data_IF_345184256523
#
_entry.id   IF_345184256523
#
_cell.length_a   1.000
_cell.length_b   1.000
_cell.length_c   1.000
_cell.angle_alpha   90.00
_cell.angle_beta   90.00
_cell.angle_gamma   90.00
#
_symmetry.space_group_name_H-M   'P 1'
#
loop_
_entity.id
_entity.type
_entity.pdbx_description
1 polymer ?
#
# COMPACT_ATOMS: atom_id res chain seq x y z
N UNK A 1 -1.44 -13.40 13.52
CA UNK A 1 -1.67 -12.45 14.79
C UNK A 1 -1.07 -11.22 14.34
N UNK A 2 -1.71 -10.05 14.11
CA UNK A 2 -1.45 -8.78 13.44
C UNK A 2 -1.80 -7.39 14.46
N UNK A 3 -0.93 -6.65 14.49
CA UNK A 3 -0.92 -5.47 15.63
C UNK A 3 -0.31 -4.24 14.51
N UNK A 4 -0.95 -2.69 14.90
CA UNK A 4 -1.01 -1.79 13.89
C UNK A 4 -1.14 -0.79 15.19
N UNK A 5 -0.67 0.13 14.68
CA UNK A 5 -0.61 1.84 15.51
C UNK A 5 -0.41 2.66 14.14
N UNK A 6 -1.54 3.62 14.72
CA UNK A 6 -1.74 4.91 13.54
C UNK A 6 -1.71 6.22 14.34
N UNK A 7 -1.49 7.23 13.78
CA UNK A 7 -1.45 8.26 14.11
C UNK A 7 -1.84 9.46 12.68
N UNK A 8 -2.84 9.94 12.86
CA UNK A 8 -3.21 11.23 11.37
C UNK A 8 -3.54 12.46 12.37
N UNK A 9 -2.82 13.41 12.07
CA UNK A 9 -2.32 14.74 12.12
C UNK A 9 -3.84 15.19 10.83
N UNK A 10 -5.16 15.80 10.64
CA UNK A 10 -5.98 15.88 9.33
C UNK A 10 -5.36 17.66 9.04
N UNK A 11 -5.26 18.49 9.85
CA UNK A 11 -4.72 19.69 9.87
C UNK A 11 -3.26 20.04 10.03
N UNK A 12 -2.43 19.53 9.50
CA UNK A 12 -1.46 20.04 9.93
C UNK A 12 -0.71 21.10 9.79
N UNK A 13 -0.48 22.48 10.66
CA UNK A 13 -0.01 23.70 10.13
C UNK A 13 -1.46 24.91 9.58
N UNK A 14 -2.76 23.99 10.38
CA UNK A 14 -3.94 24.89 10.81
C UNK A 14 -4.37 25.36 9.93
N UNK A 15 -3.84 25.95 8.62
CA UNK A 15 -4.34 26.87 7.59
C UNK A 15 -4.53 26.18 6.38
N UNK A 16 -4.58 24.66 6.25
CA UNK A 16 -4.98 24.46 5.01
C UNK A 16 -5.04 23.18 5.34
N UNK A 17 -6.25 21.74 4.54
CA UNK A 17 -5.74 20.60 5.23
C UNK A 17 -5.34 19.49 4.77
N UNK A 18 -4.24 19.87 5.42
CA UNK A 18 -2.90 18.98 4.91
C UNK A 18 -2.73 18.16 6.15
N UNK A 19 -2.98 17.00 5.59
CA UNK A 19 -2.97 15.42 6.97
C UNK A 19 -1.73 14.83 6.48
N UNK A 20 -1.19 14.32 7.80
CA UNK A 20 0.42 13.96 8.31
C UNK A 20 -0.66 12.57 8.93
N UNK A 21 0.19 11.50 8.64
CA UNK A 21 -0.14 9.95 8.80
C UNK A 21 1.26 9.59 9.08
N UNK A 22 1.23 8.99 10.37
CA UNK A 22 1.96 7.95 10.42
C UNK A 22 1.51 6.83 10.77
N UNK A 23 2.44 5.29 10.33
CA UNK A 23 1.70 4.18 10.51
C UNK A 23 2.67 3.19 10.86
N UNK A 24 2.78 2.29 12.00
CA UNK A 24 3.15 0.91 11.97
C UNK A 24 2.23 -0.36 12.15
N UNK A 25 3.07 -1.27 11.84
CA UNK A 25 2.39 -2.65 11.91
C UNK A 25 2.97 -3.79 12.05
N UNK A 26 2.49 -4.91 12.75
CA UNK A 26 3.65 -6.12 12.50
C UNK A 26 2.23 -7.20 12.78
N UNK A 27 2.48 -8.11 11.07
CA UNK A 27 1.72 -8.91 10.83
C UNK A 27 2.64 -10.68 11.10
N UNK A 28 1.93 -11.42 11.72
CA UNK A 28 3.01 -12.94 11.62
C UNK A 28 1.79 -13.30 11.29
N UNK A 29 2.02 -14.35 10.34
CA UNK A 29 1.12 -15.17 9.38
C UNK A 29 2.39 -17.02 9.35
N UNK A 30 1.77 -17.60 10.13
CA UNK A 30 2.24 -19.29 10.47
C UNK A 30 1.70 -19.70 9.18
N UNK A 31 2.35 -20.91 8.78
CA UNK A 31 1.74 -22.04 7.91
C UNK A 31 1.88 -23.41 8.93
N UNK A 32 0.70 -23.98 8.84
CA UNK A 32 0.89 -25.05 9.65
C UNK A 32 0.52 -26.23 8.95
N UNK A 33 0.89 -27.21 8.89
CA UNK A 33 0.86 -28.82 8.55
C UNK A 33 -1.05 -29.21 8.82
N UNK A 34 -1.45 -29.46 7.64
CA UNK A 34 -3.31 -29.85 7.58
C UNK A 34 -3.22 -30.87 8.51
N UNK A 35 -2.75 -31.34 8.96
CA UNK A 35 -2.35 -32.53 9.75
C UNK A 35 -2.30 -32.82 11.08
N UNK A 36 -1.43 -31.60 11.26
CA UNK A 36 -1.14 -31.42 12.92
C UNK A 36 -1.02 -30.00 12.74
N UNK A 37 -2.07 -28.74 13.89
CA UNK A 37 -2.44 -27.45 13.82
C UNK A 37 -1.23 -27.29 15.01
N UNK A 38 -0.42 -28.51 16.01
CA UNK A 38 0.44 -28.00 16.51
C UNK A 38 2.12 -27.75 16.88
N UNK A 39 1.76 -28.10 15.14
CA UNK A 39 3.67 -27.70 14.75
C UNK A 39 3.76 -26.32 13.83
N UNK A 40 4.00 -25.80 13.85
CA UNK A 40 4.22 -23.91 13.08
C UNK A 40 5.82 -24.74 12.04
N UNK A 41 5.30 -25.22 10.54
CA UNK A 41 6.00 -25.72 9.63
C UNK A 41 6.66 -24.44 8.96
N UNK A 42 5.98 -22.92 9.25
CA UNK A 42 6.94 -21.83 8.22
C UNK A 42 5.85 -20.77 9.11
N UNK A 43 7.07 -19.80 9.04
CA UNK A 43 6.78 -18.40 9.25
C UNK A 43 7.12 -17.22 8.73
N UNK A 44 6.07 -16.63 7.93
CA UNK A 44 6.18 -15.43 7.45
C UNK A 44 5.50 -13.98 8.02
N UNK A 45 6.39 -13.16 8.44
CA UNK A 45 6.11 -12.20 9.37
C UNK A 45 6.49 -10.55 8.25
N UNK A 46 5.32 -9.87 8.16
CA UNK A 46 5.70 -8.55 7.65
C UNK A 46 5.78 -7.41 9.08
N UNK A 47 6.59 -6.66 8.96
CA UNK A 47 7.18 -5.26 9.79
C UNK A 47 6.79 -4.02 9.09
N UNK A 48 5.72 -3.18 9.17
CA UNK A 48 6.09 -1.95 8.20
C UNK A 48 6.05 -0.77 9.18
N UNK A 49 6.30 -0.02 8.41
CA UNK A 49 6.56 1.54 8.86
C UNK A 49 5.88 2.47 7.83
N UNK A 50 5.50 3.69 7.56
CA UNK A 50 4.80 4.37 6.60
C UNK A 50 4.55 5.63 7.38
N UNK A 51 5.00 7.09 6.62
CA UNK A 51 4.56 8.04 6.62
C UNK A 51 4.18 9.07 5.48
N UNK A 52 2.81 9.55 5.41
CA UNK A 52 1.78 9.68 4.60
C UNK A 52 1.60 11.48 4.72
N UNK A 53 1.38 12.11 3.24
CA UNK A 53 1.03 13.38 3.75
C UNK A 53 0.49 13.81 2.67
N UNK A 54 -0.74 14.25 2.77
CA UNK A 54 -2.02 14.43 2.00
C UNK A 54 -2.61 15.84 1.95
N UNK A 55 -2.65 16.00 0.68
CA UNK A 55 -2.52 17.57 0.34
C UNK A 55 -4.24 17.48 -0.35
N UNK A 56 -4.76 18.80 -0.56
CA UNK A 56 -6.18 19.13 -1.02
C UNK A 56 -6.08 19.99 -2.53
N UNK A 57 -5.68 19.35 -3.73
CA UNK A 57 -5.29 20.55 -4.88
C UNK A 57 -7.01 21.41 -4.97
N UNK A 58 -5.90 22.47 -5.84
CA UNK A 58 -7.03 23.21 -6.08
C UNK A 58 -7.24 23.81 -7.45
N UNK A 59 -6.23 23.09 -8.46
CA UNK A 59 -6.40 22.71 -9.57
C UNK A 59 -6.49 21.31 -9.93
N UNK A 60 -7.24 20.61 -10.75
CA UNK A 60 -8.22 21.53 -11.42
C UNK A 60 -9.55 21.76 -10.87
N UNK A 61 -9.65 21.00 -10.34
CA UNK A 61 -10.89 21.08 -8.85
C UNK A 61 -10.97 21.38 -7.45
N UNK A 62 -11.54 21.22 -6.65
CA UNK A 62 -11.36 21.25 -5.33
C UNK A 62 -11.88 19.82 -4.76
N UNK A 63 -12.33 18.74 -5.97
CA UNK A 63 -12.69 17.47 -5.54
C UNK A 63 -11.02 16.59 -5.51
N UNK A 64 -10.20 17.14 -5.92
CA UNK A 64 -8.42 16.84 -5.82
C UNK A 64 -8.01 16.55 -5.06
N UNK A 65 -7.44 14.93 -4.47
CA UNK A 65 -6.42 15.03 -3.85
C UNK A 65 -5.21 14.30 -4.00
N UNK A 66 -4.37 14.65 -3.36
CA UNK A 66 -2.96 14.32 -3.83
C UNK A 66 -2.63 13.38 -2.48
N UNK A 67 -1.74 12.15 -2.43
CA UNK A 67 -1.37 11.61 -1.33
C UNK A 67 -0.04 11.21 -1.22
N UNK A 68 0.96 11.71 -0.93
CA UNK A 68 2.16 10.83 -1.15
C UNK A 68 2.89 10.08 0.32
N UNK A 69 3.00 8.82 0.39
CA UNK A 69 3.49 8.34 1.20
C UNK A 69 5.07 7.21 0.77
N UNK A 70 5.61 7.37 1.86
CA UNK A 70 7.04 6.87 1.77
C UNK A 70 6.79 5.64 3.04
N UNK A 71 7.27 4.40 2.47
CA UNK A 71 6.68 2.99 3.48
C UNK A 71 8.31 2.40 3.19
N UNK A 72 8.38 1.73 4.38
CA UNK A 72 9.16 0.76 4.80
C UNK A 72 8.81 -0.47 5.20
N UNK A 73 8.84 -1.54 4.70
CA UNK A 73 8.17 -3.15 4.98
C UNK A 73 9.52 -4.04 4.94
N UNK A 74 9.98 -4.82 6.12
CA UNK A 74 10.68 -5.84 6.36
C UNK A 74 9.54 -7.26 6.16
N UNK A 75 10.08 -7.73 5.64
CA UNK A 75 9.64 -9.08 5.20
C UNK A 75 10.32 -10.67 5.61
N UNK A 76 10.47 -11.13 6.58
CA UNK A 76 10.99 -12.13 7.40
C UNK A 76 10.32 -13.40 6.99
N UNK A 77 11.10 -14.10 6.43
CA UNK A 77 10.75 -15.71 6.10
C UNK A 77 11.61 -16.60 7.19
N UNK A 78 11.12 -17.71 7.33
CA UNK A 78 11.21 -18.67 8.34
C UNK A 78 11.24 -19.99 7.69
N UNK A 79 11.40 -20.80 7.05
CA UNK A 79 11.10 -22.32 7.01
C UNK A 79 9.63 -22.03 5.89
N UNK A 80 9.60 -21.03 4.99
CA UNK A 80 8.63 -20.83 4.33
C UNK A 80 8.64 -21.53 2.99
N UNK A 81 8.45 -22.82 2.75
CA UNK A 81 8.31 -23.39 1.49
C UNK A 81 7.40 -23.09 0.77
N UNK A 82 7.47 -22.78 -0.64
CA UNK A 82 7.03 -22.13 -1.72
C UNK A 82 6.89 -20.60 -2.08
N UNK A 83 8.16 -20.11 -1.45
CA UNK A 83 8.25 -18.94 -1.36
C UNK A 83 9.24 -18.92 -2.50
N UNK A 84 10.05 -17.54 -3.03
CA UNK A 84 11.04 -17.13 -3.86
C UNK A 84 12.60 -17.24 -2.61
N UNK A 85 12.45 -17.15 -2.19
CA UNK A 85 13.39 -17.37 -0.64
C UNK A 85 12.38 -18.16 0.33
N UNK A 86 13.27 -19.14 1.06
CA UNK A 86 12.62 -20.13 2.10
C UNK A 86 13.10 -19.47 3.56
N UNK A 87 14.16 -18.96 3.26
CA UNK A 87 14.78 -18.47 5.05
C UNK A 87 15.68 -16.77 4.61
N UNK A 88 15.25 -15.86 5.42
CA UNK A 88 15.58 -14.52 4.98
C UNK A 88 14.88 -13.52 5.29
N UNK A 89 15.68 -12.21 5.04
CA UNK A 89 15.16 -11.22 5.04
C UNK A 89 14.90 -10.32 3.44
N UNK A 90 13.68 -9.50 3.36
CA UNK A 90 13.86 -9.29 2.34
C UNK A 90 13.03 -7.44 2.56
N UNK A 91 13.82 -6.33 2.51
CA UNK A 91 12.97 -4.95 2.62
C UNK A 91 12.66 -4.38 1.50
N UNK A 92 11.67 -3.66 1.98
CA UNK A 92 11.22 -2.84 0.17
C UNK A 92 11.13 -0.88 1.02
N UNK A 93 11.23 -0.49 0.41
CA UNK A 93 11.49 0.80 0.10
C UNK A 93 10.30 1.01 -0.90
N UNK A 94 9.45 2.03 -0.31
CA UNK A 94 8.46 2.19 -1.48
C UNK A 94 8.12 3.77 -1.19
N UNK A 95 8.01 4.30 -2.42
CA UNK A 95 7.15 5.76 -2.23
C UNK A 95 5.76 5.34 -3.24
N UNK A 96 4.55 6.12 -2.63
CA UNK A 96 3.86 5.79 -3.32
C UNK A 96 3.19 7.12 -3.89
N UNK A 97 2.87 7.74 -4.39
CA UNK A 97 1.65 8.69 -4.99
C UNK A 97 0.75 8.41 -5.21
N UNK A 98 -0.74 8.94 -4.59
CA UNK A 98 -2.42 8.65 -4.93
C UNK A 98 -2.50 10.06 -5.39
N UNK A 99 -3.20 10.26 -6.84
CA UNK A 99 -4.26 11.59 -6.83
C UNK A 99 -5.12 10.38 -7.40
N UNK A 100 -6.37 11.32 -6.60
CA UNK A 100 -7.77 11.14 -6.37
C UNK A 100 -8.57 12.10 -6.60
N UNK A 101 -9.60 11.84 -7.32
CA UNK A 101 -10.96 12.63 -7.48
C UNK A 101 -12.19 12.16 -6.95
N UNK A 102 -12.58 12.93 -5.63
CA UNK A 102 -14.43 12.09 -5.11
C UNK A 102 -15.34 13.58 -5.17
N UNK A 103 -15.97 13.37 -6.29
CA UNK A 103 -17.35 14.26 -6.52
C UNK A 103 -18.42 13.72 -5.92
N UNK A 104 -18.22 12.31 -5.20
CA UNK A 104 -19.64 12.22 -4.76
C UNK A 104 -20.63 12.49 -3.81
N UNK A 105 -22.21 12.94 -4.27
CA UNK A 105 -23.08 14.01 -3.41
C UNK A 105 -23.07 13.12 -1.81
N UNK A 106 -23.57 11.83 -1.51
CA UNK A 106 -23.21 11.35 -0.38
C UNK A 106 -21.99 10.05 -0.37
N UNK A 107 -21.51 9.95 1.14
CA UNK A 107 -20.40 9.04 1.02
C UNK A 107 -21.09 7.86 1.73
N UNK A 108 -22.19 7.79 1.94
CA UNK A 108 -22.96 6.86 2.04
C UNK A 108 -23.73 6.00 1.25
N UNK A 109 -24.48 6.71 0.90
CA UNK A 109 -25.71 5.98 -0.63
C UNK A 109 -25.34 7.43 -1.87
N UNK A 110 -23.94 6.93 -2.41
CA UNK A 110 -23.67 7.37 -3.44
C UNK A 110 -25.33 8.04 -4.49
N UNK A 111 -25.40 9.01 -5.22
CA UNK A 111 -26.33 8.96 -6.13
C UNK A 111 -26.24 9.49 -7.09
N UNK A 112 -25.21 10.35 -7.16
CA UNK A 112 -24.43 10.98 -8.31
C UNK A 112 -23.38 11.13 -8.42
N UNK A 113 -22.57 11.61 -9.53
CA UNK A 113 -20.82 12.10 -9.27
C UNK A 113 -19.79 10.68 -9.54
N UNK A 114 -18.70 10.74 -8.67
CA UNK A 114 -17.62 10.11 -9.51
C UNK A 114 -16.61 10.04 -8.06
N UNK A 115 -15.76 8.59 -7.92
CA UNK A 115 -14.69 8.57 -7.01
C UNK A 115 -13.64 7.72 -8.24
N UNK A 116 -12.64 8.44 -8.07
CA UNK A 116 -11.45 8.26 -8.96
C UNK A 116 -10.30 8.09 -8.70
N UNK A 117 -9.90 7.42 -8.75
CA UNK A 117 -8.03 7.03 -7.74
C UNK A 117 -6.87 6.13 -8.96
N UNK A 118 -5.94 7.05 -8.85
CA UNK A 118 -4.98 6.56 -9.73
C UNK A 118 -3.81 6.32 -8.71
N UNK A 119 -3.06 5.35 -8.02
CA UNK A 119 -1.69 4.92 -7.59
C UNK A 119 -0.84 4.91 -8.18
N UNK A 120 0.41 5.12 -8.04
CA UNK A 120 1.43 4.73 -8.29
C UNK A 120 2.61 4.32 -7.49
N UNK A 121 2.92 3.14 -6.68
CA UNK A 121 3.65 2.83 -5.99
C UNK A 121 5.38 1.93 -6.98
N UNK A 122 6.47 2.59 -6.18
CA UNK A 122 7.58 2.53 -6.98
C UNK A 122 8.94 2.40 -6.06
N UNK A 123 9.81 1.62 -6.03
CA UNK A 123 10.77 1.08 -5.40
C UNK A 123 12.17 1.87 -6.05
N UNK A 124 13.25 2.15 -5.60
CA UNK A 124 14.10 2.43 -5.90
C UNK A 124 15.14 1.79 -6.62
N UNK A 125 15.87 1.92 -7.87
CA UNK A 125 16.37 0.37 -8.36
C UNK A 125 17.58 -0.02 -8.04
N UNK A 126 17.56 -0.61 -6.93
CA UNK A 126 18.87 -1.08 -6.01
C UNK A 126 19.73 -1.83 -7.17
N UNK A 127 19.45 -2.61 -8.12
CA UNK A 127 20.30 -3.20 -9.33
C UNK A 127 21.11 -2.91 -10.10
N UNK A 128 20.63 -1.13 -10.36
CA UNK A 128 21.46 -0.05 -10.68
C UNK A 128 22.54 0.28 -10.02
N UNK A 129 21.97 0.28 -8.20
CA UNK A 129 22.64 1.46 -7.48
C UNK A 129 24.28 0.48 -7.61
N UNK A 130 24.08 -0.84 -7.27
CA UNK A 130 24.81 -1.58 -6.60
C UNK A 130 26.54 -2.30 -6.81
N UNK A 131 25.76 -2.17 -8.44
CA UNK A 131 27.11 -2.99 -9.19
C UNK A 131 27.37 -4.45 -9.42
N UNK A 132 25.95 -5.24 -8.48
CA UNK A 132 26.03 -6.63 -8.48
C UNK A 132 25.87 -7.62 -9.71
N UNK A 133 26.31 -8.82 -10.00
CA UNK A 133 26.12 -9.15 -10.80
C UNK A 133 24.70 -10.25 -10.58
N UNK A 134 23.77 -9.79 -10.80
CA UNK A 134 22.18 -10.58 -10.23
C UNK A 134 22.14 -11.60 -11.26
N UNK A 135 23.12 -12.83 -12.18
CA UNK A 135 22.69 -13.79 -12.92
C UNK A 135 23.30 -14.35 -11.98
N UNK A 136 24.05 -14.89 -11.09
CA UNK A 136 24.73 -15.86 -10.06
C UNK A 136 24.63 -15.20 -8.27
N UNK A 137 23.67 -14.55 -8.50
CA UNK A 137 23.60 -14.62 -7.15
C UNK A 137 22.35 -15.27 -5.80
N UNK A 138 22.67 -15.85 -5.21
CA UNK A 138 21.73 -16.71 -4.15
C UNK A 138 20.34 -15.66 -4.10
N UNK A 139 19.51 -16.60 -4.38
CA UNK A 139 18.13 -15.91 -3.98
C UNK A 139 17.98 -15.26 -2.81
N UNK A 140 18.62 -15.26 -1.94
CA UNK A 140 18.05 -14.36 -0.88
C UNK A 140 18.86 -13.57 -0.52
N UNK A 141 20.15 -13.27 -1.15
CA UNK A 141 21.15 -11.65 -1.63
C UNK A 141 20.65 -11.01 -2.76
N UNK A 142 19.86 -12.19 -3.87
CA UNK A 142 18.91 -11.24 -5.08
C UNK A 142 17.98 -10.81 -4.97
N UNK A 143 16.87 -11.24 -3.46
CA UNK A 143 15.62 -10.37 -3.28
C UNK A 143 15.41 -10.40 -1.98
N UNK A 144 17.08 -9.48 -1.70
CA UNK A 144 17.27 -8.88 -0.25
C UNK A 144 16.45 -7.77 -0.17
N UNK A 145 16.56 -6.52 -1.76
CA UNK A 145 16.23 -5.26 -1.53
C UNK A 145 14.68 -5.38 -2.76
N UNK A 146 13.40 -5.44 -2.13
CA UNK A 146 12.28 -5.65 -3.46
C UNK A 146 12.58 -4.50 -4.25
N UNK A 147 12.24 -4.46 -5.93
CA UNK A 147 12.09 -3.82 -6.98
C UNK A 147 11.06 -4.41 -7.80
N UNK A 148 9.83 -3.26 -7.99
CA UNK A 148 8.88 -3.14 -8.72
C UNK A 148 8.39 -1.37 -9.02
N UNK A 149 7.41 -1.68 -9.97
CA UNK A 149 6.50 -0.40 -9.62
C UNK A 149 5.25 -1.26 -9.88
N UNK A 150 4.44 -0.66 -9.37
CA UNK A 150 2.57 -1.11 -9.15
C UNK A 150 1.72 0.11 -9.41
N UNK A 151 1.21 0.13 -10.60
CA UNK A 151 -0.23 0.72 -10.80
C UNK A 151 -1.32 0.63 -10.53
N UNK A 152 -2.31 1.13 -9.70
CA UNK A 152 -3.43 0.69 -9.64
C UNK A 152 -4.52 2.28 -9.70
N UNK A 153 -5.56 1.64 -10.41
CA UNK A 153 -6.68 2.90 -11.59
C UNK A 153 -8.22 2.07 -10.41
N UNK A 154 -8.62 2.79 -10.10
CA UNK A 154 -10.18 2.46 -9.39
C UNK A 154 -11.00 3.40 -10.07
N UNK A 155 -12.11 3.42 -10.66
CA UNK A 155 -13.19 4.45 -10.73
C UNK A 155 -14.35 4.03 -10.93
N UNK A 156 -15.48 4.39 -9.77
CA UNK A 156 -16.95 4.46 -10.06
C UNK A 156 -17.59 6.04 -10.65
N UNK A 157 -18.42 5.61 -11.22
CA UNK A 157 -19.37 6.47 -11.43
C UNK A 157 -20.79 6.51 -10.90
N UNK A 158 -21.64 7.52 -10.67
CA UNK A 158 -22.51 7.36 -9.95
C UNK A 158 -23.63 8.03 -10.95
N UNK A 159 -24.99 7.44 -11.35
CA UNK A 159 -25.83 8.03 -12.48
C UNK A 159 -27.23 7.95 -12.25
N UNK A 160 -28.24 8.74 -11.52
CA UNK A 160 -29.33 8.28 -11.40
C UNK A 160 -30.32 8.28 -12.83
N UNK A 161 -30.78 7.14 -12.76
CA UNK A 161 -31.28 7.11 -14.20
C UNK A 161 -33.14 7.30 -14.19
N UNK A 162 -33.55 6.86 -12.95
CA UNK A 162 -35.04 7.39 -12.66
C UNK A 162 -35.00 7.10 -11.32
N UNK A 163 -35.67 8.37 -10.72
CA UNK A 163 -35.95 8.48 -9.28
C UNK A 163 -34.89 7.77 -8.19
N UNK A 164 -35.16 6.84 -7.56
CA UNK A 164 -34.41 6.28 -6.92
C UNK A 164 -33.30 5.83 -7.18
N UNK A 165 -33.44 4.88 -8.55
CA UNK A 165 -32.36 3.93 -9.16
C UNK A 165 -30.95 4.65 -10.07
N UNK A 166 -30.03 3.89 -9.60
CA UNK A 166 -28.65 4.17 -9.46
C UNK A 166 -28.27 3.86 -10.17
N UNK A 167 -27.51 3.90 -11.40
CA UNK A 167 -26.68 3.04 -12.12
C UNK A 167 -25.26 3.35 -11.33
N UNK A 168 -24.10 1.91 -10.99
CA UNK A 168 -22.66 2.35 -10.80
C UNK A 168 -22.22 1.74 -11.85
N UNK A 169 -21.38 2.29 -12.65
CA UNK A 169 -20.70 1.58 -13.15
C UNK A 169 -18.83 2.26 -13.00
#
# INVERSE_FOLDING_TARGET
>A
QSYNFAFVEPWLGGKKPNSLSVSAYRSNFGDNDDFDLSTLEGRFSTTGLSLGYGIRLKFPDDYFTLTSTLSYQLYELVDYENFLIENGFSHNISIKETLSRISINNPQFPSSGSSISLSLQITPPFSLLNQKDYTNLENEEKYRFIEYHKWRFTADWYTPVVGKFVLRS
#
